data_IF_278621607029
#
_entry.id   IF_278621607029
#
_cell.length_a   1.000
_cell.length_b   1.000
_cell.length_c   1.000
_cell.angle_alpha   90.00
_cell.angle_beta   90.00
_cell.angle_gamma   90.00
#
_symmetry.space_group_name_H-M   'P 1'
#
loop_
_entity.id
_entity.type
_entity.pdbx_description
1 polymer ?
#
# COMPACT_ATOMS: atom_id res chain seq x y z
N UNK A 1 3.14 10.76 29.91
CA UNK A 1 3.99 11.23 29.28
C UNK A 1 3.08 12.07 28.57
N UNK A 2 3.96 13.31 28.11
CA UNK A 2 3.31 14.61 27.26
C UNK A 2 3.19 14.09 26.10
N UNK A 3 1.47 13.57 25.36
CA UNK A 3 1.63 13.56 24.21
C UNK A 3 2.02 14.54 22.94
N UNK A 4 3.10 14.44 22.61
CA UNK A 4 3.69 15.01 21.70
C UNK A 4 2.70 15.35 20.48
N UNK A 5 1.95 16.36 19.96
CA UNK A 5 1.44 16.28 19.35
C UNK A 5 2.30 15.91 17.81
N UNK A 6 1.69 15.04 16.69
CA UNK A 6 2.06 14.68 15.82
C UNK A 6 2.40 15.82 15.16
N UNK A 7 3.65 16.06 14.17
CA UNK A 7 3.82 16.66 13.44
C UNK A 7 2.87 17.00 11.81
N UNK A 8 2.34 17.72 11.81
CA UNK A 8 0.80 18.29 11.01
C UNK A 8 1.55 18.85 9.54
N UNK A 9 1.70 17.99 8.50
CA UNK A 9 2.18 18.14 7.35
C UNK A 9 0.82 18.47 6.51
N UNK A 10 0.70 19.41 5.56
CA UNK A 10 0.11 19.69 4.33
C UNK A 10 0.46 19.08 3.13
N UNK A 11 0.33 17.88 2.46
CA UNK A 11 0.55 16.97 1.50
C UNK A 11 -0.42 16.60 0.68
N UNK A 12 -0.84 17.96 0.20
CA UNK A 12 -1.69 18.35 -1.17
C UNK A 12 -1.30 17.07 -2.47
N UNK A 13 0.09 17.21 -2.83
CA UNK A 13 0.57 16.85 -3.93
C UNK A 13 1.25 15.32 -3.41
N UNK A 14 0.74 14.83 -2.19
CA UNK A 14 1.65 13.82 -2.11
C UNK A 14 3.00 13.44 -2.15
N UNK A 15 3.95 14.76 -2.02
CA UNK A 15 5.09 14.64 -1.99
C UNK A 15 5.89 14.28 -0.87
N UNK A 16 5.55 14.10 0.78
CA UNK A 16 6.10 14.21 1.54
C UNK A 16 5.69 12.50 1.76
N UNK A 17 4.36 12.07 1.94
CA UNK A 17 4.25 10.48 1.80
C UNK A 17 5.03 10.03 1.10
N UNK A 18 5.31 10.31 -0.08
CA UNK A 18 5.70 9.27 -1.09
C UNK A 18 7.33 9.38 -0.64
N UNK A 19 7.88 10.61 -0.20
CA UNK A 19 9.35 10.30 0.41
C UNK A 19 9.55 9.58 1.75
N UNK A 20 8.30 9.49 2.70
CA UNK A 20 8.40 8.16 3.78
C UNK A 20 8.22 6.86 3.06
N UNK A 21 7.48 6.71 2.00
CA UNK A 21 7.66 5.32 1.17
C UNK A 21 8.68 5.08 0.47
N UNK A 22 9.37 5.95 0.08
CA UNK A 22 10.82 5.58 -0.41
C UNK A 22 11.78 5.56 0.76
N UNK A 23 11.97 5.92 1.86
CA UNK A 23 12.78 5.89 3.09
C UNK A 23 12.28 4.34 3.64
N UNK A 24 11.38 4.18 3.51
CA UNK A 24 10.63 3.06 4.19
C UNK A 24 9.98 1.86 3.57
N UNK A 25 11.20 1.28 2.63
CA UNK A 25 10.37 0.16 1.56
C UNK A 25 10.51 -1.61 2.26
N UNK A 26 9.59 -1.94 2.32
CA UNK A 26 7.89 -2.02 2.23
C UNK A 26 7.32 -0.85 3.30
N UNK A 27 6.08 0.15 2.37
CA UNK A 27 5.20 0.63 3.32
C UNK A 27 3.97 0.11 3.29
N UNK A 28 3.25 -0.02 4.74
CA UNK A 28 2.39 -0.54 4.71
C UNK A 28 1.11 0.45 5.56
N UNK A 29 0.08 0.40 4.10
CA UNK A 29 -0.89 1.84 4.31
C UNK A 29 -2.21 1.08 4.77
N UNK A 30 -2.26 0.64 6.11
CA UNK A 30 -3.42 0.28 7.03
C UNK A 30 -4.86 1.02 6.61
N UNK A 31 -6.14 0.63 5.87
CA UNK A 31 -6.92 1.06 5.84
C UNK A 31 -8.16 0.36 6.83
N UNK A 32 -9.26 0.89 6.89
CA UNK A 32 -10.37 0.74 8.20
C UNK A 32 -12.05 0.81 6.71
N UNK A 33 -11.53 1.44 5.80
CA UNK A 33 -12.66 1.99 4.90
C UNK A 33 -12.05 1.08 3.18
N UNK A 34 -13.40 0.64 2.71
CA UNK A 34 -12.36 0.07 0.87
C UNK A 34 -12.63 1.70 0.04
N UNK A 35 -13.38 2.13 0.55
CA UNK A 35 -13.59 3.57 -0.27
C UNK A 35 -12.16 4.74 -0.23
N UNK A 36 -12.10 4.69 1.06
CA UNK A 36 -11.08 5.77 1.53
C UNK A 36 -9.71 4.90 0.46
N UNK A 37 -9.64 3.60 0.63
CA UNK A 37 -8.48 2.97 0.51
C UNK A 37 -8.42 3.50 -1.20
N UNK A 38 -9.17 3.34 -2.13
CA UNK A 38 -9.47 3.29 -3.50
C UNK A 38 -9.13 4.89 -3.96
N UNK A 39 -10.01 5.59 -3.23
CA UNK A 39 -9.43 7.26 -3.47
C UNK A 39 -8.01 7.73 -2.96
N UNK A 40 -7.29 6.94 -1.91
CA UNK A 40 -6.08 7.77 -1.59
C UNK A 40 -5.02 6.39 -2.94
N UNK A 41 -5.52 5.36 -3.33
CA UNK A 41 -4.72 4.75 -4.21
C UNK A 41 -4.63 5.45 -5.23
N UNK A 42 -6.11 5.99 -6.34
CA UNK A 42 -5.84 6.68 -6.85
C UNK A 42 -5.45 7.96 -7.02
N UNK A 43 -5.19 8.79 -5.83
CA UNK A 43 -4.55 9.95 -5.53
C UNK A 43 -2.85 9.13 -5.64
N UNK A 44 -2.43 8.04 -5.51
CA UNK A 44 -0.81 8.16 -5.39
C UNK A 44 -0.38 7.95 -6.59
N UNK A 45 -1.21 7.08 -7.16
CA UNK A 45 -0.85 6.68 -8.63
C UNK A 45 -1.11 7.73 -9.71
N UNK A 46 -2.20 8.58 -9.52
CA UNK A 46 -2.23 10.02 -10.30
C UNK A 46 -1.09 10.89 -9.95
N UNK A 47 -0.04 10.82 -8.69
CA UNK A 47 1.07 11.86 -8.31
C UNK A 47 1.90 11.15 -8.83
N UNK A 48 2.90 10.13 -9.32
CA UNK A 48 3.80 9.44 -9.60
C UNK A 48 4.16 9.81 -10.84
N UNK A 49 5.41 10.32 -11.75
CA UNK A 49 5.90 10.34 -12.88
C UNK A 49 5.88 8.85 -13.29
N UNK A 50 7.39 8.27 -12.56
CA UNK A 50 7.92 6.80 -12.70
C UNK A 50 6.60 5.92 -13.25
N UNK A 51 7.37 4.51 -13.67
CA UNK A 51 6.49 3.82 -13.79
C UNK A 51 6.19 3.08 -12.62
N UNK A 52 4.73 2.42 -12.92
CA UNK A 52 3.85 1.92 -11.94
C UNK A 52 3.09 0.56 -11.98
N UNK A 53 3.51 -0.34 -11.12
CA UNK A 53 3.28 -1.35 -11.06
C UNK A 53 2.01 -1.85 -10.18
N UNK A 54 1.06 -2.07 -10.65
CA UNK A 54 -0.27 -2.37 -9.52
C UNK A 54 -0.73 -3.61 -9.83
N UNK A 55 -0.25 -4.54 -8.43
CA UNK A 55 -0.71 -5.60 -7.75
C UNK A 55 -1.90 -5.75 -7.97
N UNK A 56 -3.26 -5.45 -8.27
CA UNK A 56 -4.22 -6.02 -7.73
C UNK A 56 -5.10 -7.14 -7.40
N UNK A 57 -5.05 -7.41 -6.84
CA UNK A 57 -5.74 -8.52 -5.70
C UNK A 57 -6.95 -9.29 -5.56
N UNK A 58 -7.60 -7.88 -5.18
CA UNK A 58 -9.19 -8.25 -4.88
C UNK A 58 -10.12 -7.43 -6.03
N UNK A 59 -9.40 -7.27 -6.79
CA UNK A 59 -9.85 -6.32 -8.25
C UNK A 59 -11.01 -5.41 -7.98
N UNK A 60 -10.95 -4.63 -6.99
CA UNK A 60 -11.63 -3.98 -6.64
C UNK A 60 -11.22 -2.49 -7.75
N UNK A 61 -9.55 -2.15 -7.11
CA UNK A 61 -9.16 -0.73 -8.03
C UNK A 61 -9.64 -1.33 -9.71
N UNK A 62 -9.64 -2.54 -10.23
CA UNK A 62 -9.69 -2.71 -11.58
C UNK A 62 -11.04 -2.41 -12.20
N UNK A 63 -11.74 -3.44 -11.15
CA UNK A 63 -13.49 -2.88 -11.25
C UNK A 63 -13.71 -1.23 -11.41
N UNK A 64 -13.14 -0.28 -11.01
CA UNK A 64 -12.93 1.09 -10.88
C UNK A 64 -12.45 1.70 -12.30
N UNK A 65 -11.59 1.05 -12.62
CA UNK A 65 -11.02 1.40 -13.93
C UNK A 65 -12.13 0.71 -15.30
N UNK A 66 -12.38 -0.55 -15.21
CA UNK A 66 -12.73 -0.87 -16.22
C UNK A 66 -14.38 -0.47 -16.46
N UNK A 67 -14.81 0.02 -15.09
CA UNK A 67 -16.26 1.17 -15.24
C UNK A 67 -16.14 2.25 -15.71
N UNK A 68 -14.59 2.89 -15.84
CA UNK A 68 -14.82 3.97 -16.44
C UNK A 68 -14.91 5.10 -15.55
N UNK A 69 -14.72 4.82 -14.19
CA UNK A 69 -14.51 5.91 -13.04
C UNK A 69 -13.09 6.12 -12.24
N UNK A 70 -12.99 5.09 -12.48
CA UNK A 70 -10.92 5.81 -12.50
C UNK A 70 -10.38 5.70 -14.29
N UNK A 71 -9.59 6.79 -14.59
CA UNK A 71 -8.96 6.41 -15.53
C UNK A 71 -7.24 6.36 -15.38
N UNK A 72 -6.82 5.84 -16.14
CA UNK A 72 -5.30 4.93 -15.15
C UNK A 72 -4.51 5.73 -16.76
N UNK A 73 -3.25 6.10 -15.68
CA UNK A 73 -2.04 6.77 -16.89
C UNK A 73 -0.83 5.47 -17.58
N UNK A 74 -0.54 6.31 -18.69
CA UNK A 74 0.34 5.41 -19.67
C UNK A 74 1.30 4.54 -18.97
N UNK A 75 1.90 5.20 -17.39
CA UNK A 75 2.86 4.44 -17.13
C UNK A 75 2.54 4.11 -16.04
N UNK A 76 0.79 3.32 -16.36
CA UNK A 76 0.87 2.00 -15.25
C UNK A 76 0.53 0.72 -15.61
N UNK A 77 1.10 0.03 -15.26
CA UNK A 77 1.04 -1.41 -15.49
C UNK A 77 0.33 -2.60 -14.12
N UNK A 78 -1.23 -2.51 -14.77
CA UNK A 78 -2.22 -3.47 -13.47
C UNK A 78 -1.88 -5.22 -13.60
N UNK A 79 -1.44 -5.50 -12.89
CA UNK A 79 -1.52 -7.43 -12.67
C UNK A 79 -2.83 -7.63 -11.78
N UNK A 80 -2.96 -9.18 -12.19
CA UNK A 80 -4.06 -9.53 -11.83
C UNK A 80 -3.51 -11.15 -11.35
N UNK A 81 -2.79 -11.38 -10.39
CA UNK A 81 -1.92 -12.92 -9.71
C UNK A 81 -3.53 -13.55 -9.65
N UNK A 82 -3.62 -14.70 -9.43
CA UNK A 82 -4.23 -15.92 -9.51
C UNK A 82 -3.49 -16.93 -8.94
N UNK A 83 -3.72 -18.46 -8.08
CA UNK A 83 -3.22 -19.01 -7.69
C UNK A 83 -2.64 -19.92 -8.92
N UNK A 84 -2.91 -19.69 -10.02
CA UNK A 84 -2.13 -20.41 -10.94
C UNK A 84 -0.94 -19.93 -11.69
N UNK A 85 -1.26 -18.48 -11.85
CA UNK A 85 -0.59 -17.55 -12.44
C UNK A 85 0.64 -16.60 -11.51
N UNK A 86 0.38 -17.19 -10.39
CA UNK A 86 1.12 -16.04 -8.85
C UNK A 86 2.40 -15.83 -9.16
N UNK A 87 3.69 -17.10 -9.54
CA UNK A 87 4.78 -17.64 -9.12
C UNK A 87 5.58 -16.38 -10.90
N UNK A 88 4.29 -16.79 -12.14
CA UNK A 88 5.09 -15.91 -13.54
C UNK A 88 4.90 -14.78 -13.01
N UNK A 89 3.44 -14.09 -12.66
CA UNK A 89 3.54 -12.54 -12.76
C UNK A 89 4.81 -12.17 -11.25
N UNK A 90 4.90 -12.93 -10.29
CA UNK A 90 5.71 -12.29 -9.35
C UNK A 90 7.13 -12.12 -10.06
N UNK A 91 7.48 -13.40 -10.90
CA UNK A 91 8.64 -13.16 -11.42
C UNK A 91 9.11 -11.79 -12.73
N UNK A 92 8.02 -11.83 -13.43
CA UNK A 92 7.60 -10.82 -14.27
C UNK A 92 8.02 -9.49 -12.97
N UNK A 93 7.03 -8.90 -12.38
CA UNK A 93 7.34 -8.03 -11.63
C UNK A 93 8.34 -7.70 -11.06
N UNK A 94 9.10 -8.74 -10.47
CA UNK A 94 10.36 -8.72 -9.90
C UNK A 94 11.62 -8.14 -10.85
N UNK A 95 11.88 -8.97 -11.87
CA UNK A 95 12.31 -8.61 -13.14
C UNK A 95 11.86 -7.21 -14.11
N UNK A 96 10.79 -6.48 -14.01
CA UNK A 96 10.84 -5.24 -13.95
C UNK A 96 11.31 -3.80 -12.97
N UNK A 97 10.98 -4.49 -11.89
CA UNK A 97 11.29 -3.70 -10.56
C UNK A 97 13.15 -3.87 -10.35
N UNK A 98 14.13 -4.32 -10.75
CA UNK A 98 15.06 -4.80 -10.63
C UNK A 98 16.07 -3.70 -12.22
N UNK A 99 15.09 -3.23 -12.95
CA UNK A 99 15.69 -2.58 -13.89
C UNK A 99 15.48 -1.19 -13.91
N UNK A 100 14.57 -0.82 -13.18
CA UNK A 100 14.26 1.02 -13.16
C UNK A 100 13.52 1.00 -11.94
N UNK A 101 13.67 2.47 -11.84
CA UNK A 101 13.20 3.00 -10.47
C UNK A 101 11.45 2.95 -10.97
N UNK A 102 10.69 2.44 -9.84
CA UNK A 102 9.30 2.30 -10.22
C UNK A 102 8.64 2.67 -9.08
N UNK A 103 7.14 2.93 -9.00
CA UNK A 103 6.41 2.44 -7.44
C UNK A 103 5.34 1.51 -7.86
N UNK A 104 5.98 0.44 -7.18
CA UNK A 104 4.90 -0.84 -6.61
C UNK A 104 3.94 -0.86 -5.87
N UNK A 105 2.61 -0.86 -6.29
CA UNK A 105 1.72 -0.79 -4.85
C UNK A 105 1.13 -1.85 -5.02
N UNK A 106 1.04 -3.14 -4.11
CA UNK A 106 0.20 -4.35 -3.84
C UNK A 106 -1.20 -3.89 -3.33
N UNK A 107 -2.12 -4.03 -3.79
CA UNK A 107 -3.44 -3.43 -3.61
C UNK A 107 -4.41 -5.11 -3.42
N UNK A 108 -4.38 -5.42 -2.26
CA UNK A 108 -4.65 -5.82 -0.78
C UNK A 108 -3.71 -6.91 -0.46
N UNK A 109 -3.00 -6.50 0.74
CA UNK A 109 -2.53 -7.91 1.37
C UNK A 109 -3.48 -8.94 1.60
N UNK A 110 -4.80 -8.50 2.06
CA UNK A 110 -5.89 -9.13 2.01
C UNK A 110 -5.98 -9.89 0.91
N UNK A 111 -5.75 -10.20 -0.22
CA UNK A 111 -6.23 -10.82 -1.31
C UNK A 111 -5.14 -12.07 -1.50
N UNK A 112 -3.85 -11.54 -0.76
CA UNK A 112 -2.36 -12.46 -0.65
C UNK A 112 -2.90 -13.10 0.19
N UNK A 113 -3.54 -13.06 1.56
CA UNK A 113 -4.19 -14.37 2.21
C UNK A 113 -5.74 -15.12 2.05
N UNK A 114 -6.19 -14.91 0.85
CA UNK A 114 -7.09 -15.06 0.60
C UNK A 114 -6.76 -16.15 -0.56
N UNK A 115 -5.49 -15.90 -0.98
CA UNK A 115 -5.28 -16.91 -2.36
C UNK A 115 -4.51 -17.93 -1.83
N UNK A 116 -4.24 -18.24 -0.39
CA UNK A 116 -3.00 -19.27 0.11
C UNK A 116 -4.10 -19.58 1.52
N UNK A 117 -4.21 -20.72 1.76
CA UNK A 117 -5.14 -21.39 2.89
C UNK A 117 -4.20 -22.13 4.15
N UNK A 118 -3.01 -21.99 3.77
CA UNK A 118 -1.86 -22.47 4.77
C UNK A 118 -1.30 -21.59 5.64
N UNK A 119 -0.75 -21.87 6.70
CA UNK A 119 0.52 -21.17 7.38
C UNK A 119 1.86 -20.80 6.52
N UNK A 120 2.12 -21.98 5.93
CA UNK A 120 3.67 -22.10 4.93
C UNK A 120 3.49 -21.19 4.20
N UNK A 121 2.33 -21.14 3.52
CA UNK A 121 2.36 -19.94 2.06
C UNK A 121 1.92 -18.70 2.52
N UNK A 122 1.53 -18.58 3.58
CA UNK A 122 1.45 -16.89 4.83
C UNK A 122 3.22 -16.80 4.49
N UNK A 123 4.06 -17.69 5.21
CA UNK A 123 5.35 -17.30 5.25
C UNK A 123 6.10 -16.68 3.92
N UNK A 124 5.21 -17.73 3.09
CA UNK A 124 6.32 -18.07 1.52
C UNK A 124 5.77 -16.37 0.60
N UNK A 125 4.91 -16.01 1.00
CA UNK A 125 4.48 -14.62 0.57
C UNK A 125 4.98 -13.05 1.30
N UNK A 126 4.98 -13.14 2.33
CA UNK A 126 6.14 -12.02 4.10
C UNK A 126 7.75 -12.38 3.23
N UNK A 127 7.89 -13.69 2.15
CA UNK A 127 9.78 -13.86 2.24
C UNK A 127 9.92 -12.96 0.39
N UNK A 128 7.91 -13.29 -0.40
CA UNK A 128 8.20 -12.62 -1.46
C UNK A 128 8.04 -11.38 -1.40
N UNK A 129 7.28 -10.66 -0.65
CA UNK A 129 7.34 -9.02 -0.36
C UNK A 129 8.41 -8.91 -0.20
N UNK A 130 9.13 -9.23 0.98
CA UNK A 130 10.70 -8.89 1.42
C UNK A 130 11.57 -8.81 0.26
N UNK A 131 11.88 -9.80 -0.39
CA UNK A 131 12.66 -9.89 -1.58
C UNK A 131 12.71 -8.95 -2.90
N UNK A 132 11.18 -8.67 -2.69
CA UNK A 132 10.80 -7.66 -3.56
C UNK A 132 11.00 -5.94 -3.01
N UNK A 133 10.65 -6.30 -2.16
CA UNK A 133 10.75 -4.44 -1.30
C UNK A 133 13.02 -4.32 -1.35
N UNK A 134 13.48 -5.36 -0.92
CA UNK A 134 14.83 -5.29 -1.12
C UNK A 134 15.50 -5.27 -2.97
N UNK A 135 15.03 -5.56 -3.49
CA UNK A 135 15.03 -5.64 -4.95
C UNK A 135 14.52 -3.33 -5.50
N UNK A 136 13.66 -3.63 -4.74
CA UNK A 136 12.77 -2.33 -4.80
C UNK A 136 13.99 -1.20 -4.60
N UNK A 137 14.67 -1.36 -2.74
CA UNK A 137 15.85 -0.43 -2.71
C UNK A 137 16.75 -0.32 -3.33
N UNK A 138 17.32 -1.13 -3.95
CA UNK A 138 18.89 -1.50 -4.55
C UNK A 138 18.40 -0.58 -6.29
N UNK A 139 16.98 -0.64 -6.58
CA UNK A 139 16.45 0.68 -7.95
C UNK A 139 15.90 1.61 -7.65
N UNK A 140 16.27 2.46 -5.97
CA UNK A 140 15.20 3.19 -5.48
C UNK A 140 14.23 3.39 -5.70
N UNK A 141 13.26 2.21 -6.05
CA UNK A 141 11.49 2.18 -5.81
C UNK A 141 11.10 2.07 -4.14
N UNK A 142 10.12 2.73 -4.34
CA UNK A 142 9.11 2.29 -3.20
C UNK A 142 8.53 1.05 -3.56
N UNK A 143 8.03 0.31 -2.24
CA UNK A 143 6.72 -0.65 -2.16
C UNK A 143 6.07 -0.57 -1.17
N UNK A 144 4.36 -0.44 -1.80
CA UNK A 144 3.25 -0.06 -1.05
C UNK A 144 2.45 -1.15 -1.14
N UNK A 145 2.22 -1.35 0.43
CA UNK A 145 1.44 -2.66 0.15
C UNK A 145 0.05 -1.69 0.95
N UNK A 146 -0.97 -2.44 0.38
CA UNK A 146 -2.52 -1.45 0.94
C UNK A 146 -2.95 -3.23 2.30
N UNK A 147 -3.69 -2.65 3.63
CA UNK A 147 -4.50 -3.68 3.93
C UNK A 147 -5.48 -3.05 4.98
N UNK A 148 -6.66 -3.66 4.48
CA UNK A 148 -7.88 -3.66 5.23
C UNK A 148 -7.64 -4.34 6.51
N UNK A 149 -7.94 -3.46 7.71
CA UNK A 149 -7.65 -3.79 9.09
C UNK A 149 -8.90 -3.33 9.93
N UNK A 150 -8.76 -4.04 10.60
CA UNK A 150 -10.00 -3.79 12.15
C UNK A 150 -9.10 -3.44 13.53
N UNK A 151 -9.40 -2.96 14.45
CA UNK A 151 -9.03 -2.80 15.61
C UNK A 151 -9.82 -4.29 16.63
N UNK A 152 -9.26 -4.77 17.58
CA UNK A 152 -9.70 -5.82 17.96
C UNK A 152 -9.59 -4.57 19.66
N UNK A 153 -10.83 -5.51 20.46
CA UNK A 153 -11.08 -5.13 21.36
C UNK A 153 -9.67 -4.69 22.75
N UNK A 154 -8.90 -5.70 22.67
CA UNK A 154 -7.69 -5.87 23.10
C UNK A 154 -6.44 -4.20 22.18
N UNK A 155 -6.87 -3.81 21.31
CA UNK A 155 -6.53 -2.37 20.87
C UNK A 155 -5.27 -2.63 19.85
N UNK A 156 -5.30 -4.29 19.54
CA UNK A 156 -4.35 -5.13 18.16
C UNK A 156 -4.86 -4.83 16.73
N UNK A 157 -4.52 -4.02 15.96
CA UNK A 157 -4.80 -3.86 14.71
C UNK A 157 -4.46 -5.42 14.10
N UNK A 158 -5.30 -6.25 13.55
CA UNK A 158 -5.59 -7.31 12.91
C UNK A 158 -6.12 -7.01 11.28
N UNK A 159 -5.57 -7.88 10.61
CA UNK A 159 -6.15 -7.90 8.99
C UNK A 159 -7.65 -8.54 8.79
N UNK A 160 -8.57 -7.65 8.23
CA UNK A 160 -10.06 -8.06 7.75
C UNK A 160 -10.43 -7.77 6.42
N UNK A 161 -10.74 -9.09 5.65
CA UNK A 161 -11.56 -9.89 6.86
C UNK A 161 -10.28 -10.94 7.43
N UNK A 162 -10.20 -11.99 8.20
CA UNK A 162 -9.52 -13.13 8.84
C UNK A 162 -8.83 -13.34 10.10
N UNK A 163 -8.70 -11.96 10.18
CA UNK A 163 -8.28 -11.66 11.67
C UNK A 163 -6.63 -12.29 12.03
N UNK A 164 -5.68 -12.42 10.57
CA UNK A 164 -4.39 -12.36 10.46
C UNK A 164 -3.94 -11.44 10.96
N UNK A 165 -2.33 -11.59 12.04
CA UNK A 165 -1.60 -9.98 12.26
C UNK A 165 -1.30 -10.06 11.13
N UNK A 166 -0.38 -8.55 11.25
CA UNK A 166 0.24 -7.69 10.38
C UNK A 166 1.47 -8.14 10.47
N UNK A 167 2.40 -7.90 9.15
CA UNK A 167 3.78 -8.68 9.34
C UNK A 167 4.21 -6.98 9.88
N UNK A 168 5.27 -7.43 10.83
CA UNK A 168 5.83 -5.73 11.39
C UNK A 168 7.18 -6.39 10.99
N UNK A 169 8.20 -5.69 10.64
CA UNK A 169 9.77 -5.92 10.25
C UNK A 169 10.27 -4.42 10.69
N UNK A 170 11.61 -4.44 11.61
CA UNK A 170 11.61 -2.70 11.59
C UNK A 170 12.06 -1.70 10.43
N UNK A 171 11.68 -2.47 9.39
CA UNK A 171 12.66 -1.68 8.49
C UNK A 171 11.16 -1.35 7.37
N UNK A 172 9.62 -1.64 7.91
CA UNK A 172 8.07 -1.93 7.56
C UNK A 172 7.77 -0.41 7.97
N UNK A 173 7.58 0.38 7.11
CA UNK A 173 6.53 1.93 7.78
C UNK A 173 5.44 1.11 7.89
N UNK A 174 4.76 2.00 8.98
CA UNK A 174 3.29 1.26 8.94
C UNK A 174 2.73 3.07 9.22
N UNK A 175 1.83 2.79 8.31
CA UNK A 175 0.72 4.20 7.76
C UNK A 175 -0.55 3.99 8.37
N UNK A 176 -1.19 4.67 8.86
CA UNK A 176 -3.10 5.00 9.18
C UNK A 176 -3.18 5.54 8.69
N UNK A 177 -4.63 5.16 7.53
CA UNK A 177 -5.07 6.15 6.44
C UNK A 177 -6.50 6.40 7.04
N UNK A 178 -7.35 7.58 6.95
CA UNK A 178 -8.26 7.78 7.63
C UNK A 178 -9.08 8.88 6.97
N UNK A 179 -10.47 8.98 7.09
CA UNK A 179 -11.11 10.17 6.37
C UNK A 179 -11.32 11.16 7.29
N UNK A 180 -11.31 12.67 7.46
CA UNK A 180 -11.92 13.34 8.59
C UNK A 180 -12.35 14.14 7.55
N UNK A 181 -13.35 14.71 7.59
CA UNK A 181 -14.13 15.64 7.01
C UNK A 181 -13.62 15.40 5.53
N UNK A 182 -13.31 16.64 4.46
CA UNK A 182 -12.96 16.42 3.32
C UNK A 182 -11.70 16.40 3.18
N UNK A 183 -10.84 15.37 4.01
CA UNK A 183 -9.42 15.31 4.14
C UNK A 183 -9.07 13.67 4.41
N UNK A 184 -8.07 13.30 3.37
CA UNK A 184 -7.71 11.68 3.54
C UNK A 184 -6.51 12.55 4.24
N UNK A 185 -6.61 11.51 5.52
CA UNK A 185 -5.27 12.01 6.97
C UNK A 185 -4.38 10.70 7.13
N UNK A 186 -3.22 10.57 6.98
CA UNK A 186 -2.14 9.10 6.74
C UNK A 186 -1.39 9.93 8.04
N UNK A 187 -1.38 8.53 9.17
CA UNK A 187 -0.41 8.72 10.42
C UNK A 187 0.59 7.75 10.12
N UNK A 188 1.99 8.06 10.60
CA UNK A 188 2.79 7.41 10.75
C UNK A 188 2.92 6.45 12.28
N UNK A 189 3.33 5.67 12.67
CA UNK A 189 3.00 4.86 13.53
C UNK A 189 4.35 4.65 14.71
N UNK A 190 5.05 5.54 13.93
CA UNK A 190 6.77 5.83 15.02
C UNK A 190 6.64 6.95 15.68
N UNK A 191 7.77 6.89 16.36
CA UNK A 191 8.29 7.73 17.68
C UNK A 191 8.60 9.09 17.16
N UNK A 192 8.74 9.64 16.35
CA UNK A 192 8.24 10.78 15.26
C UNK A 192 7.32 10.75 14.78
N UNK A 193 5.60 10.86 15.06
CA UNK A 193 4.37 10.26 14.63
C UNK A 193 4.29 11.76 13.95
N UNK A 194 3.86 11.71 12.36
CA UNK A 194 4.13 12.30 11.22
C UNK A 194 1.86 12.34 10.71
N UNK A 195 1.87 13.62 10.52
CA UNK A 195 0.34 13.09 10.24
C UNK A 195 0.12 14.26 8.67
N UNK A 196 0.22 13.43 7.94
CA UNK A 196 -0.29 13.93 6.57
C UNK A 196 -1.62 14.38 6.29
N UNK A 197 -1.67 15.39 5.89
CA UNK A 197 -3.06 15.97 5.35
C UNK A 197 -3.15 15.97 4.26
N UNK A 198 -4.42 14.76 2.90
CA UNK A 198 -4.64 15.48 1.76
C UNK A 198 -6.01 15.75 1.47
N UNK A 199 -6.30 17.29 1.19
CA UNK A 199 -7.27 17.56 0.98
C UNK A 199 -7.80 17.47 0.09
N UNK A 200 -9.28 16.80 -0.31
CA UNK A 200 -10.15 16.25 -0.75
C UNK A 200 -10.76 17.54 -1.71
N UNK A 201 -10.58 18.78 -2.68
CA UNK A 201 -10.34 19.43 -3.46
C UNK A 201 -12.53 19.37 -3.60
N UNK A 202 -12.61 20.51 -3.50
CA UNK A 202 -13.90 20.48 -3.71
C UNK A 202 -14.22 20.45 -5.40
N UNK A 203 -14.63 19.04 -6.01
CA UNK A 203 -14.83 18.64 -7.15
C UNK A 203 -16.29 19.81 -7.84
#
# INVERSE_FOLDING_TARGET
MLDKNPERVLDNNLTYIQNEFGQNTPSMVLCSESFHKIEFLNRLINSVETPIILVDMDLLYTGYVESGMIQVGNNVTIFHPNKVSWKEKLSEIISKVSKEKCLVVIDSFNGVYNMFDDLESARFINSCIMLLSSIGRQTSSSVVITAMVRKKENNQWVISPGGKQIIKSEKTGIFFLKKVENSLVINSHDINSKEFKIELGNS
#
